data_IF_975436577503
#
_entry.id   IF_975436577503
#
_cell.length_a   1.000
_cell.length_b   1.000
_cell.length_c   1.000
_cell.angle_alpha   90.00
_cell.angle_beta   90.00
_cell.angle_gamma   90.00
#
_symmetry.space_group_name_H-M   'P 1'
#
loop_
_entity.id
_entity.type
_entity.pdbx_description
1 polymer ?
#
# COMPACT_ATOMS: atom_id res chain seq x y z
N UNK A 1 -9.99 1.60 11.14
CA UNK A 1 -9.24 0.49 10.78
C UNK A 1 -9.99 0.41 9.73
N UNK A 2 -9.09 -0.04 8.68
CA UNK A 2 -9.57 -0.46 7.19
C UNK A 2 -8.79 -1.57 7.23
N UNK A 3 -9.09 -3.33 6.63
CA UNK A 3 -8.70 -4.29 6.52
C UNK A 3 -8.51 -4.35 4.90
N UNK A 4 -7.76 -4.95 4.62
CA UNK A 4 -8.17 -5.94 3.07
C UNK A 4 -8.93 -6.85 3.24
N UNK A 5 -10.30 -6.87 2.64
CA UNK A 5 -11.14 -7.76 2.65
C UNK A 5 -10.66 -9.13 2.15
N UNK A 6 -10.76 -10.64 2.44
CA UNK A 6 -9.97 -11.37 2.10
C UNK A 6 -11.07 -11.58 0.54
N UNK A 7 -10.40 -11.89 -0.26
CA UNK A 7 -10.92 -11.91 -2.10
C UNK A 7 -12.45 -13.17 -1.50
N UNK A 8 -12.34 -14.35 -0.76
CA UNK A 8 -13.64 -15.09 -0.39
C UNK A 8 -15.31 -14.04 0.27
N UNK A 9 -14.38 -12.92 1.16
CA UNK A 9 -15.85 -12.24 1.01
C UNK A 9 -16.29 -11.44 0.09
N UNK A 10 -14.93 -10.76 -0.40
CA UNK A 10 -15.29 -9.94 -1.49
C UNK A 10 -16.05 -10.27 -2.53
N UNK A 11 -16.07 -12.32 -3.16
CA UNK A 11 -16.48 -12.54 -3.68
C UNK A 11 -18.30 -13.28 -3.16
N UNK A 12 -18.22 -12.77 -1.86
CA UNK A 12 -19.54 -13.21 -1.26
C UNK A 12 -20.29 -11.99 -1.59
N UNK A 13 -19.25 -11.02 -1.20
CA UNK A 13 -20.99 -9.36 -1.50
C UNK A 13 -21.09 -9.49 -2.27
N UNK A 14 -20.06 -9.47 -3.65
CA UNK A 14 -20.26 -9.44 -5.20
C UNK A 14 -21.09 -10.21 -5.34
N UNK A 15 -21.34 -11.93 -5.31
CA UNK A 15 -22.39 -12.90 -5.66
C UNK A 15 -23.88 -12.16 -4.63
N UNK A 16 -24.06 -11.37 -3.59
CA UNK A 16 -25.30 -10.41 -2.92
C UNK A 16 -25.75 -9.36 -4.32
N UNK A 17 -24.76 -8.82 -4.46
CA UNK A 17 -24.62 -7.45 -5.56
C UNK A 17 -25.09 -7.88 -6.76
N UNK A 18 -24.77 -9.45 -7.47
CA UNK A 18 -25.31 -10.07 -8.82
C UNK A 18 -26.82 -10.40 -8.04
N UNK A 19 -26.89 -11.14 -7.00
CA UNK A 19 -28.24 -11.71 -6.82
C UNK A 19 -29.05 -10.77 -7.20
N UNK A 20 -29.23 -9.44 -6.47
CA UNK A 20 -29.94 -8.02 -5.79
C UNK A 20 -29.96 -7.63 -7.53
N UNK A 21 -29.13 -7.52 -8.25
CA UNK A 21 -29.21 -6.95 -9.53
C UNK A 21 -30.26 -7.72 -10.68
N UNK A 22 -30.03 -9.05 -10.45
CA UNK A 22 -30.42 -9.71 -11.73
C UNK A 22 -32.11 -10.23 -11.31
N UNK A 23 -31.81 -10.62 -9.94
CA UNK A 23 -33.23 -11.47 -9.90
C UNK A 23 -34.04 -10.65 -8.78
N UNK A 24 -33.68 -9.64 -8.23
CA UNK A 24 -34.67 -8.54 -7.52
C UNK A 24 -35.11 -9.58 -5.97
N UNK A 25 -36.40 -9.55 -6.09
CA UNK A 25 -36.79 -10.25 -5.19
C UNK A 25 -37.47 -11.77 -5.64
N UNK A 26 -37.00 -12.16 -6.87
CA UNK A 26 -37.54 -13.33 -7.61
C UNK A 26 -36.63 -14.72 -7.41
N UNK A 27 -36.99 -15.72 -7.35
CA UNK A 27 -35.79 -16.58 -7.45
C UNK A 27 -35.77 -16.53 -8.50
N UNK A 28 -36.26 -16.60 -9.88
CA UNK A 28 -35.95 -16.68 -10.87
C UNK A 28 -35.30 -15.57 -11.72
N UNK A 29 -33.55 -15.71 -12.56
CA UNK A 29 -33.04 -14.50 -12.85
C UNK A 29 -31.50 -15.11 -13.09
N UNK A 30 -31.05 -14.87 -14.07
CA UNK A 30 -29.59 -15.13 -14.68
C UNK A 30 -28.99 -14.15 -14.73
N UNK A 31 -27.42 -13.91 -14.43
CA UNK A 31 -26.25 -13.11 -14.99
C UNK A 31 -26.44 -12.42 -16.66
N UNK A 32 -27.00 -11.70 -17.07
CA UNK A 32 -27.08 -11.68 -18.52
C UNK A 32 -25.83 -10.55 -18.81
N UNK A 33 -24.80 -9.71 -18.29
CA UNK A 33 -23.88 -9.50 -18.12
C UNK A 33 -22.93 -9.28 -17.02
N UNK A 34 -21.63 -9.48 -17.71
CA UNK A 34 -20.58 -10.07 -17.07
C UNK A 34 -20.25 -9.04 -16.03
N UNK A 35 -19.62 -9.65 -14.98
CA UNK A 35 -19.68 -8.80 -13.62
C UNK A 35 -18.41 -6.95 -13.76
N UNK A 36 -17.37 -7.97 -14.57
CA UNK A 36 -16.34 -6.55 -14.88
C UNK A 36 -16.92 -5.27 -15.57
N UNK A 37 -17.87 -5.89 -16.58
CA UNK A 37 -18.64 -4.84 -17.24
C UNK A 37 -19.64 -4.34 -16.97
N UNK A 38 -20.46 -4.72 -16.13
CA UNK A 38 -21.46 -3.56 -15.52
C UNK A 38 -20.48 -2.74 -14.61
N UNK A 39 -19.45 -3.05 -14.04
CA UNK A 39 -18.50 -2.39 -13.13
C UNK A 39 -18.03 -1.32 -13.70
N UNK A 40 -17.45 -1.20 -15.57
CA UNK A 40 -16.99 -0.11 -16.29
C UNK A 40 -18.07 1.11 -16.12
N UNK A 41 -17.51 2.07 -16.49
CA UNK A 41 -17.58 3.80 -16.35
C UNK A 41 -19.06 3.62 -17.10
N UNK A 42 -20.21 4.74 -16.73
CA UNK A 42 -21.27 5.23 -17.61
C UNK A 42 -20.44 5.41 -18.81
N UNK A 43 -19.76 6.22 -18.96
CA UNK A 43 -19.32 6.62 -20.52
C UNK A 43 -18.86 5.33 -21.74
N UNK A 44 -18.43 4.23 -20.66
CA UNK A 44 -17.95 2.96 -21.70
C UNK A 44 -18.74 1.64 -21.51
N UNK A 45 -20.23 2.17 -21.79
CA UNK A 45 -21.19 1.29 -21.48
C UNK A 45 -21.43 0.56 -20.04
N UNK A 46 -21.42 0.93 -19.35
CA UNK A 46 -20.95 -0.05 -18.02
C UNK A 46 -22.10 0.36 -17.45
N UNK A 47 -22.10 0.18 -15.80
CA UNK A 47 -23.30 0.54 -15.12
C UNK A 47 -22.95 1.36 -13.70
N UNK A 48 -21.64 1.68 -13.88
CA UNK A 48 -21.21 2.89 -12.85
C UNK A 48 -20.64 2.67 -11.41
N UNK A 49 -21.20 0.82 -11.48
CA UNK A 49 -20.75 0.14 -10.27
C UNK A 49 -19.38 0.00 -9.70
N UNK A 50 -19.11 0.77 -8.47
CA UNK A 50 -17.65 0.61 -8.53
C UNK A 50 -16.93 -1.43 -7.58
N UNK A 51 -16.01 -1.40 -9.10
CA UNK A 51 -15.42 -2.65 -8.51
C UNK A 51 -14.73 -2.82 -7.11
N UNK A 52 -15.01 -3.06 -6.55
CA UNK A 52 -14.93 -3.48 -4.78
C UNK A 52 -13.54 -4.27 -4.90
N UNK A 53 -13.02 -4.92 -5.29
CA UNK A 53 -11.63 -5.35 -5.66
C UNK A 53 -10.36 -3.89 -5.79
N UNK A 54 -10.81 -3.38 -6.56
CA UNK A 54 -10.22 -2.18 -6.85
C UNK A 54 -10.35 -1.22 -5.79
N UNK A 55 -11.54 -0.99 -5.22
CA UNK A 55 -11.82 -0.02 -4.97
C UNK A 55 -10.93 -0.27 -3.28
N UNK A 56 -10.89 -1.44 -2.56
CA UNK A 56 -10.28 -2.42 -1.57
C UNK A 56 -8.90 -2.01 -1.58
N UNK A 57 -7.83 -1.80 -3.07
CA UNK A 57 -6.74 -1.92 -3.42
C UNK A 57 -6.77 -0.57 -3.48
N UNK A 58 -7.28 0.29 -3.41
CA UNK A 58 -7.51 1.69 -3.81
C UNK A 58 -6.70 2.14 -2.13
N UNK A 59 -8.06 1.71 -1.52
CA UNK A 59 -8.16 2.21 -0.13
C UNK A 59 -6.90 1.79 1.27
N UNK A 60 -6.79 1.09 0.66
CA UNK A 60 -5.58 0.16 1.42
C UNK A 60 -4.19 0.92 0.81
N UNK A 61 -4.26 1.25 -0.40
CA UNK A 61 -2.92 2.21 -0.69
C UNK A 61 -2.77 3.66 -0.40
N UNK A 62 -4.24 3.98 -0.67
CA UNK A 62 -4.47 5.48 0.52
C UNK A 62 -3.75 5.47 1.68
N UNK A 63 -4.19 4.46 2.67
CA UNK A 63 -3.38 4.04 4.03
C UNK A 63 -2.22 3.57 4.20
N UNK A 64 -1.60 3.16 3.25
CA UNK A 64 -0.45 2.89 2.90
C UNK A 64 0.36 4.49 2.82
N UNK A 65 -0.37 4.83 1.74
CA UNK A 65 0.23 6.42 1.59
C UNK A 65 0.27 7.43 2.97
N UNK A 66 -0.71 7.45 3.69
CA UNK A 66 -0.95 8.05 5.10
C UNK A 66 0.51 7.75 5.80
N UNK A 67 0.59 6.13 5.91
CA UNK A 67 2.26 6.05 6.75
C UNK A 67 2.99 5.92 6.15
N UNK A 68 3.52 6.42 4.42
CA UNK A 68 4.08 6.51 3.78
C UNK A 68 4.59 8.41 4.23
N UNK A 69 3.71 8.55 4.19
CA UNK A 69 3.98 10.52 4.31
C UNK A 69 3.82 10.86 5.82
N UNK A 70 4.31 9.85 7.22
CA UNK A 70 3.90 9.85 8.55
C UNK A 70 3.43 10.86 8.78
N UNK A 71 2.09 10.85 8.00
CA UNK A 71 0.94 11.95 8.88
C UNK A 71 0.55 11.64 9.95
N UNK A 72 0.91 12.55 10.81
CA UNK A 72 0.60 11.88 12.37
C UNK A 72 -1.16 12.26 13.02
N UNK A 73 -1.41 13.10 12.02
CA UNK A 73 -2.73 13.28 12.66
C UNK A 73 -3.77 12.18 12.49
N UNK A 74 -3.37 11.19 11.60
CA UNK A 74 -4.23 10.27 12.39
C UNK A 74 -3.60 9.36 13.59
N UNK A 75 -4.50 8.87 14.35
CA UNK A 75 -3.79 7.85 15.72
C UNK A 75 -3.61 7.00 15.01
N UNK A 76 -3.90 6.49 13.94
CA UNK A 76 -3.66 5.01 13.58
C UNK A 76 -2.17 5.18 12.89
N UNK A 77 -1.50 5.66 12.09
CA UNK A 77 -0.73 6.25 11.33
C UNK A 77 0.49 6.44 12.84
N UNK A 78 -0.11 6.95 13.63
CA UNK A 78 0.85 7.13 14.71
C UNK A 78 1.45 5.94 15.27
N UNK A 79 0.24 4.74 15.72
CA UNK A 79 0.68 3.56 16.23
C UNK A 79 1.21 2.71 15.40
N UNK A 80 0.88 2.95 14.12
CA UNK A 80 2.08 1.62 13.25
C UNK A 80 3.13 2.62 13.05
N UNK A 81 3.65 3.63 13.43
CA UNK A 81 5.18 4.03 12.79
C UNK A 81 5.63 3.78 14.35
N UNK A 82 5.16 4.29 15.75
CA UNK A 82 5.65 3.73 16.87
C UNK A 82 5.39 2.48 17.13
N UNK A 83 4.66 1.36 17.04
CA UNK A 83 4.68 0.24 17.23
C UNK A 83 5.31 -0.70 16.37
N UNK A 84 4.90 -0.73 14.68
CA UNK A 84 5.24 -1.30 14.36
C UNK A 84 6.29 -1.37 13.42
N UNK A 85 6.98 -0.27 13.11
CA UNK A 85 8.11 0.36 12.08
C UNK A 85 9.15 0.52 13.54
N UNK A 86 9.11 1.43 14.40
CA UNK A 86 9.86 1.84 15.10
C UNK A 86 10.67 2.60 14.81
N UNK A 87 12.23 1.67 14.47
CA UNK A 87 13.48 2.29 13.74
C UNK A 87 13.65 1.79 12.59
N UNK A 88 12.47 0.97 11.54
CA UNK A 88 12.29 0.93 10.81
C UNK A 88 11.97 1.31 9.65
N UNK A 89 12.86 1.26 7.99
CA UNK A 89 11.21 2.01 6.86
C UNK A 89 10.32 0.66 6.55
N UNK A 90 9.38 2.20 6.36
CA UNK A 90 8.64 0.98 5.62
C UNK A 90 8.16 0.06 4.44
N UNK A 91 9.45 0.90 3.76
CA UNK A 91 10.29 -0.06 2.57
C UNK A 91 11.37 -1.18 2.58
N UNK A 92 11.67 -1.74 3.76
CA UNK A 92 12.59 -2.69 4.19
C UNK A 92 12.30 -4.15 5.05
N UNK A 93 11.22 -3.20 5.86
CA UNK A 93 10.18 -4.00 6.79
C UNK A 93 10.00 -5.72 6.30
N UNK A 94 9.74 -6.26 7.29
CA UNK A 94 9.90 -7.82 6.36
C UNK A 94 8.51 -8.15 6.54
N UNK A 95 7.99 -8.69 5.15
CA UNK A 95 6.58 -8.98 5.30
C UNK A 95 6.12 -10.12 5.59
N UNK A 96 6.57 -11.37 6.17
CA UNK A 96 6.23 -12.03 7.10
C UNK A 96 6.04 -12.02 8.69
N UNK A 97 6.11 -10.94 8.93
CA UNK A 97 6.27 -10.98 10.32
C UNK A 97 4.66 -9.95 10.25
N UNK A 98 4.12 -10.48 11.16
CA UNK A 98 2.58 -9.63 11.63
C UNK A 98 1.28 -10.47 11.47
N UNK A 99 0.42 -9.58 11.46
CA UNK A 99 -1.11 -9.77 11.36
C UNK A 99 -1.44 -9.73 9.51
N UNK A 100 -1.98 -10.95 8.91
CA UNK A 100 -2.53 -11.52 7.64
C UNK A 100 -2.72 -10.01 6.93
N UNK A 101 -3.21 -8.96 6.97
CA UNK A 101 -3.65 -7.48 6.91
C UNK A 101 -2.59 -6.51 6.89
N UNK A 102 -1.41 -6.57 7.94
CA UNK A 102 -0.36 -6.07 7.80
C UNK A 102 -0.02 -6.18 6.71
N UNK A 103 0.54 -7.71 6.82
CA UNK A 103 1.35 -8.43 5.51
C UNK A 103 0.89 -8.34 4.07
N UNK A 104 -0.46 -8.17 4.27
CA UNK A 104 -0.93 -7.30 1.89
C UNK A 104 -1.06 -5.93 2.27
N UNK A 105 -0.85 -5.32 3.37
CA UNK A 105 -0.76 -3.91 2.99
C UNK A 105 0.96 -3.55 2.58
N UNK A 106 1.78 -4.21 3.17
CA UNK A 106 3.05 -4.08 3.43
C UNK A 106 3.73 -4.40 1.66
N UNK A 107 2.74 -5.38 1.47
CA UNK A 107 2.71 -5.75 -0.43
C UNK A 107 2.60 -4.76 -1.42
N UNK A 108 1.70 -3.88 -0.67
CA UNK A 108 1.69 -2.47 -1.85
C UNK A 108 2.49 -1.75 -2.11
N UNK A 109 3.61 -1.62 -0.83
CA UNK A 109 4.99 -0.73 -1.37
C UNK A 109 5.38 -0.93 -2.53
N UNK A 110 5.70 -2.15 -2.94
CA UNK A 110 6.04 -2.33 -4.38
C UNK A 110 5.70 -1.74 -5.68
N UNK A 111 3.93 -1.87 -5.31
CA UNK A 111 3.27 -1.11 -6.08
C UNK A 111 3.03 0.37 -6.48
N UNK A 112 3.32 1.11 -5.36
CA UNK A 112 3.45 2.18 -4.84
C UNK A 112 4.95 2.98 -4.90
N UNK A 113 5.87 2.11 -4.85
CA UNK A 113 7.07 2.79 -5.53
C UNK A 113 7.55 3.08 -6.72
N UNK A 114 7.21 2.68 -7.19
CA UNK A 114 7.39 3.75 -8.99
C UNK A 114 6.69 5.03 -9.26
N UNK A 115 5.52 5.34 -8.32
CA UNK A 115 4.79 6.01 -8.11
C UNK A 115 4.57 7.53 -7.37
N UNK A 116 5.79 7.50 -6.21
CA UNK A 116 6.21 8.06 -5.34
C UNK A 116 7.19 8.68 -5.73
N UNK A 117 7.89 10.15 -5.77
CA UNK A 117 8.41 10.59 -5.49
C UNK A 117 8.66 11.32 -4.01
N UNK A 118 10.11 11.44 -3.47
CA UNK A 118 10.50 12.22 -2.12
C UNK A 118 10.94 13.37 -2.46
N UNK A 119 10.69 14.48 -1.90
CA UNK A 119 11.34 15.53 -1.58
C UNK A 119 11.87 15.66 -0.39
N UNK A 120 13.28 15.82 -0.21
CA UNK A 120 13.98 15.38 0.75
C UNK A 120 14.41 17.22 1.42
N UNK A 121 14.09 17.42 2.59
CA UNK A 121 14.43 18.28 3.38
C UNK A 121 15.94 18.23 3.76
N UNK A 122 16.11 17.92 5.53
CA UNK A 122 17.23 17.67 6.00
C UNK A 122 17.46 16.45 6.22
N UNK A 123 16.93 15.70 5.68
CA UNK A 123 17.47 14.28 5.69
C UNK A 123 17.31 13.13 7.09
N UNK A 124 17.05 14.06 8.23
CA UNK A 124 16.58 13.21 9.23
C UNK A 124 15.64 12.27 9.61
N UNK A 125 14.49 12.16 9.11
CA UNK A 125 14.05 11.60 8.81
C UNK A 125 14.23 10.28 8.12
N UNK A 126 14.80 10.34 7.12
CA UNK A 126 14.85 9.22 5.85
C UNK A 126 16.06 8.45 6.38
N UNK A 127 16.00 7.55 6.52
CA UNK A 127 17.22 6.19 6.57
C UNK A 127 17.94 6.60 5.33
N UNK A 128 18.85 6.15 5.06
CA UNK A 128 19.89 6.48 3.74
C UNK A 128 20.11 5.20 2.93
N UNK A 129 20.25 3.55 3.49
CA UNK A 129 19.93 2.50 3.03
C UNK A 129 18.83 2.17 2.79
N UNK A 130 17.35 2.45 3.25
CA UNK A 130 16.36 1.59 3.19
C UNK A 130 15.18 2.52 3.05
N UNK A 131 15.10 3.92 2.67
CA UNK A 131 14.74 4.61 2.05
C UNK A 131 14.76 5.16 0.49
N UNK A 132 13.62 5.12 -0.06
CA UNK A 132 14.16 5.34 -1.60
C UNK A 132 14.12 6.62 -1.96
N UNK A 133 14.70 7.21 -1.68
CA UNK A 133 15.39 8.89 -1.59
C UNK A 133 16.24 8.94 -2.70
N UNK A 134 16.29 7.74 -3.60
CA UNK A 134 17.53 7.75 -4.80
C UNK A 134 16.70 6.97 -5.69
N UNK A 135 16.39 7.42 -7.08
CA UNK A 135 15.87 6.75 -8.47
C UNK A 135 15.93 4.85 -8.01
N UNK A 136 17.33 4.76 -7.66
CA UNK A 136 17.52 3.23 -7.74
C UNK A 136 16.18 2.61 -6.66
N UNK A 137 15.27 3.80 -5.79
CA UNK A 137 14.90 3.07 -4.52
C UNK A 137 15.96 2.60 -3.15
N UNK A 138 15.32 1.80 -2.75
CA UNK A 138 16.09 1.84 -1.18
C UNK A 138 17.38 1.10 -1.57
N UNK A 139 18.26 1.91 -1.30
CA UNK A 139 20.10 1.08 -1.74
C UNK A 139 20.14 0.06 -1.16
N UNK A 140 19.45 -0.43 0.32
CA UNK A 140 20.28 -1.62 0.88
C UNK A 140 19.94 -3.32 -0.35
N UNK A 141 18.34 -2.41 -0.95
CA UNK A 141 17.76 -3.99 -2.03
C UNK A 141 18.90 -3.59 -3.23
N UNK A 142 19.80 -3.38 -3.77
CA UNK A 142 20.54 -2.82 -4.60
C UNK A 142 22.02 -3.49 -4.58
N UNK A 143 22.45 -2.97 -3.35
CA UNK A 143 23.71 -2.93 -2.65
C UNK A 143 23.79 -3.28 -1.02
N UNK A 144 23.40 -4.73 -1.37
CA UNK A 144 23.50 -5.33 0.35
C UNK A 144 24.68 -4.88 1.44
N UNK A 145 25.99 -5.28 0.81
CA UNK A 145 27.39 -4.40 1.20
C UNK A 145 27.42 -2.88 1.03
N UNK A 146 26.80 -2.22 0.61
CA UNK A 146 26.75 -1.02 0.39
C UNK A 146 27.50 -0.28 2.16
N UNK A 147 26.50 -0.45 3.06
CA UNK A 147 26.57 0.12 4.81
C UNK A 147 28.28 -0.54 4.88
N UNK A 148 28.77 -1.53 4.59
CA UNK A 148 30.10 -1.77 4.91
C UNK A 148 31.32 -1.07 3.95
N UNK A 149 30.85 -1.02 3.12
CA UNK A 149 31.91 -0.31 2.04
C UNK A 149 31.99 0.87 2.12
N UNK A 150 30.67 1.56 2.33
CA UNK A 150 31.08 3.34 2.63
C UNK A 150 31.28 3.44 3.64
N UNK A 151 31.87 2.54 4.91
CA UNK A 151 31.77 2.58 6.25
C UNK A 151 30.60 3.80 7.34
N UNK A 152 29.37 3.37 6.56
CA UNK A 152 27.90 3.91 7.22
C UNK A 152 27.47 2.45 8.25
N UNK A 153 26.60 3.21 8.93
CA UNK A 153 25.50 2.61 9.78
C UNK A 153 24.66 1.79 8.70
N UNK A 154 24.19 0.68 9.36
CA UNK A 154 23.02 0.17 8.57
C UNK A 154 21.82 0.89 8.52
N UNK A 155 21.65 1.51 9.51
CA UNK A 155 20.28 2.57 9.72
C UNK A 155 20.66 4.32 10.06
N UNK A 156 21.82 4.18 9.61
CA UNK A 156 22.32 6.01 9.28
C UNK A 156 20.66 6.50 8.73
N UNK A 157 21.25 7.88 9.03
CA UNK A 157 20.42 8.76 8.46
C UNK A 157 20.55 9.62 7.31
N UNK A 158 20.07 9.93 6.29
CA UNK A 158 20.22 10.82 5.53
C UNK A 158 21.07 11.91 5.89
N UNK A 159 21.17 12.93 6.80
CA UNK A 159 21.74 13.94 6.83
C UNK A 159 23.07 13.47 7.54
N UNK A 160 23.30 12.38 7.83
CA UNK A 160 24.97 12.38 7.53
C UNK A 160 25.97 12.18 6.84
N UNK A 161 25.28 11.82 5.42
CA UNK A 161 25.93 12.01 4.35
C UNK A 161 25.93 13.55 3.65
N UNK A 162 24.73 13.89 3.29
CA UNK A 162 24.25 15.31 3.36
C UNK A 162 25.14 16.36 4.03
N UNK A 163 25.73 16.08 5.40
CA UNK A 163 26.27 16.95 5.85
C UNK A 163 27.84 17.39 5.47
N UNK A 164 28.36 15.98 4.79
CA UNK A 164 29.07 15.94 4.41
C UNK A 164 29.51 16.15 2.80
N UNK A 165 28.97 16.56 2.15
CA UNK A 165 29.01 16.68 0.43
C UNK A 165 28.95 18.62 0.36
#
# INVERSE_FOLDING_TARGET
>A
MAFILPKGIIKEVIKRLRTFLWKGTSESGYPKVAWDVVCRLVEEGGQGIRNIFALNRALMSKHLGAVIKQDRTSIWVDWIIHVRLRDSSIWTVQENKGAWGWRKMLALRHTLLPYIQYQIDDGTSFFLWHDPWHTLGPLILRFPCGPQLTNTGLFDKLNVVMENA
#
